data_IF_219678953480
#
_entry.id   IF_219678953480
#
_cell.length_a   1.000
_cell.length_b   1.000
_cell.length_c   1.000
_cell.angle_alpha   90.00
_cell.angle_beta   90.00
_cell.angle_gamma   90.00
#
_symmetry.space_group_name_H-M   'P 1'
#
loop_
_entity.id
_entity.type
_entity.pdbx_description
1 polymer ?
#
# COMPACT_ATOMS: atom_id res chain seq x y z
N UNK A 1 2.45 4.32 -3.27
CA UNK A 1 1.67 3.79 -2.55
C UNK A 1 2.38 2.88 -2.37
N UNK A 2 2.78 2.89 -1.03
CA UNK A 2 3.42 1.93 0.23
C UNK A 2 2.65 0.65 0.81
N UNK A 3 2.25 -0.63 0.46
CA UNK A 3 1.44 -1.73 1.13
C UNK A 3 2.23 -2.61 1.63
N UNK A 4 2.39 -2.43 2.74
CA UNK A 4 3.69 -2.86 3.65
C UNK A 4 2.56 -4.31 4.94
N UNK A 5 3.03 -5.41 4.63
CA UNK A 5 2.26 -6.19 5.54
C UNK A 5 3.20 -6.88 5.98
N UNK A 6 3.16 -6.66 7.85
CA UNK A 6 4.26 -7.43 8.72
C UNK A 6 4.05 -8.62 8.70
N UNK A 7 4.74 -9.80 9.73
CA UNK A 7 4.93 -11.21 9.88
C UNK A 7 3.64 -11.34 10.60
N UNK A 8 3.43 -10.80 11.71
CA UNK A 8 1.89 -11.00 12.41
C UNK A 8 0.54 -10.55 11.66
N UNK A 9 0.65 -10.17 10.42
CA UNK A 9 -0.60 -9.88 9.62
C UNK A 9 -1.06 -8.48 9.56
N UNK A 10 -0.03 -7.11 10.79
CA UNK A 10 0.04 -6.25 10.76
C UNK A 10 -0.73 -5.07 9.59
N UNK A 11 -0.72 -4.32 9.01
CA UNK A 11 -1.28 -3.53 7.76
C UNK A 11 -0.27 -2.17 8.19
N UNK A 12 0.45 -1.66 7.59
CA UNK A 12 1.06 -0.03 7.59
C UNK A 12 0.11 0.95 6.92
N UNK A 13 -0.44 1.52 8.00
CA UNK A 13 -1.25 2.62 7.50
C UNK A 13 -1.31 3.79 8.17
N UNK A 14 -1.64 5.02 7.57
CA UNK A 14 -1.54 6.46 7.45
C UNK A 14 -2.64 6.96 7.25
N UNK A 15 -2.88 8.11 7.97
CA UNK A 15 -4.10 8.33 7.82
C UNK A 15 -3.48 9.78 6.77
N UNK A 16 -4.33 9.91 5.66
CA UNK A 16 -3.76 11.11 4.48
C UNK A 16 -4.14 12.95 5.22
N UNK A 17 -3.02 13.40 5.00
CA UNK A 17 -3.70 15.06 5.75
C UNK A 17 -5.10 15.23 4.87
N UNK A 18 -5.29 16.07 5.98
CA UNK A 18 -7.04 16.57 5.27
C UNK A 18 -6.74 16.96 3.98
N UNK A 19 -5.72 17.79 3.43
CA UNK A 19 -5.89 18.50 2.19
C UNK A 19 -5.44 17.75 0.84
N UNK A 20 -5.93 17.79 -0.48
CA UNK A 20 -5.76 17.13 -1.59
C UNK A 20 -6.82 16.07 -1.61
N UNK A 21 -6.36 15.16 -2.50
CA UNK A 21 -7.45 14.14 -3.06
C UNK A 21 -7.48 12.93 -1.84
N UNK A 22 -8.35 12.40 -1.69
CA UNK A 22 -8.68 11.78 0.05
C UNK A 22 -8.13 12.10 0.85
N UNK A 23 -8.26 13.15 1.21
CA UNK A 23 -7.80 13.19 2.75
C UNK A 23 -8.32 13.36 3.76
N UNK A 24 -7.93 13.14 4.62
CA UNK A 24 -8.24 12.77 6.16
C UNK A 24 -9.22 11.07 6.21
N UNK A 25 -8.96 10.34 4.61
CA UNK A 25 -8.90 9.12 4.47
C UNK A 25 -7.93 8.03 5.09
N UNK A 26 -8.11 7.19 5.81
CA UNK A 26 -7.35 5.92 6.23
C UNK A 26 -6.82 5.46 4.93
N UNK A 27 -5.43 5.03 4.67
CA UNK A 27 -4.61 4.65 3.09
C UNK A 27 -3.61 3.90 3.55
N UNK A 28 -2.67 3.88 2.49
CA UNK A 28 -1.24 3.40 2.73
C UNK A 28 -0.68 4.58 2.28
N UNK A 29 0.75 4.59 3.11
CA UNK A 29 1.75 5.77 2.89
C UNK A 29 2.38 6.03 1.89
N UNK A 30 2.30 7.24 1.54
CA UNK A 30 2.82 7.62 0.32
C UNK A 30 2.71 9.34 0.63
N UNK A 31 3.23 9.75 -0.90
CA UNK A 31 3.16 11.01 -1.36
C UNK A 31 2.39 11.58 -1.69
N UNK A 32 2.60 12.99 -1.97
CA UNK A 32 1.32 13.54 -2.42
C UNK A 32 0.97 12.96 -3.62
N UNK A 33 -0.29 13.64 -4.50
CA UNK A 33 -0.95 13.18 -5.72
C UNK A 33 -0.34 13.99 -6.28
N UNK A 34 0.72 13.26 -7.79
CA UNK A 34 1.21 14.10 -8.93
C UNK A 34 0.94 13.28 -9.79
N UNK A 35 1.04 14.33 -10.98
CA UNK A 35 1.05 13.66 -12.38
C UNK A 35 2.24 12.13 -12.65
N UNK A 36 3.46 12.74 -12.07
CA UNK A 36 4.53 11.72 -12.03
C UNK A 36 4.76 11.35 -10.76
N UNK A 37 5.21 10.03 -10.50
CA UNK A 37 5.35 9.64 -9.00
C UNK A 37 6.30 10.39 -8.50
N UNK A 38 6.44 10.61 -7.14
CA UNK A 38 7.41 11.65 -6.30
C UNK A 38 8.16 10.98 -5.95
N UNK A 39 9.37 11.03 -6.07
CA UNK A 39 10.44 10.30 -5.67
C UNK A 39 10.34 10.14 -4.06
N UNK A 40 9.54 9.54 -3.62
CA UNK A 40 9.26 8.84 -2.03
C UNK A 40 9.95 7.75 -1.80
N UNK A 41 10.39 8.10 -0.75
CA UNK A 41 11.19 7.23 0.58
C UNK A 41 10.25 6.23 0.94
N UNK A 42 10.61 4.96 0.95
CA UNK A 42 10.02 3.81 1.71
C UNK A 42 9.74 4.25 3.12
N UNK A 43 8.27 3.62 3.80
CA UNK A 43 8.26 4.41 4.97
C UNK A 43 8.25 3.42 6.03
N UNK A 44 9.45 2.43 5.45
CA UNK A 44 10.09 1.63 6.70
C UNK A 44 11.33 0.59 5.96
N UNK A 45 12.48 0.30 6.79
CA UNK A 45 13.08 -1.04 6.17
C UNK A 45 12.59 -1.82 5.70
N UNK A 46 12.75 -2.36 4.12
CA UNK A 46 11.86 -3.39 4.03
C UNK A 46 12.31 -3.62 2.53
N UNK A 47 12.14 -4.65 1.42
CA UNK A 47 12.62 -4.85 0.38
C UNK A 47 11.43 -4.69 -0.77
N UNK A 48 10.86 -3.45 -0.55
CA UNK A 48 9.64 -2.57 -1.14
C UNK A 48 10.00 -3.23 -2.78
N UNK A 49 9.11 -3.46 -3.70
CA UNK A 49 9.05 -3.80 -4.63
C UNK A 49 8.00 -3.08 -5.78
N UNK A 50 8.08 -2.96 -6.82
CA UNK A 50 6.96 -2.79 -7.53
C UNK A 50 5.67 -3.59 -7.86
N UNK A 51 4.49 -3.83 -7.57
CA UNK A 51 3.62 -4.39 -7.29
C UNK A 51 2.75 -4.30 -8.37
N UNK A 52 2.78 -3.12 -9.29
CA UNK A 52 1.72 -3.16 -10.05
C UNK A 52 0.64 -1.50 -9.96
N UNK A 53 -0.16 -1.12 -10.47
CA UNK A 53 -0.66 -0.19 -10.39
C UNK A 53 -2.59 -0.25 -10.01
N UNK A 54 -2.62 0.60 -9.15
CA UNK A 54 -4.37 0.31 -8.94
C UNK A 54 -4.95 1.57 -9.70
N UNK A 55 -6.17 1.40 -10.49
CA UNK A 55 -6.58 2.10 -10.82
C UNK A 55 -8.34 3.01 -10.68
N UNK A 56 -8.73 3.70 -10.51
CA UNK A 56 -9.94 3.67 -10.24
C UNK A 56 -10.35 5.09 -11.08
N UNK A 57 -11.29 4.76 -11.77
CA UNK A 57 -12.24 6.19 -13.02
C UNK A 57 -13.33 7.03 -11.64
N UNK A 58 -12.94 8.23 -11.80
CA UNK A 58 -13.70 9.19 -11.30
C UNK A 58 -14.51 9.94 -12.45
N UNK A 59 -15.85 10.36 -12.39
CA UNK A 59 -16.67 11.21 -13.89
C UNK A 59 -15.55 11.46 -14.52
N UNK A 60 -14.93 12.51 -13.71
CA UNK A 60 -13.87 13.44 -14.72
C UNK A 60 -12.52 13.18 -14.91
N UNK A 61 -12.25 11.91 -14.36
CA UNK A 61 -10.56 11.86 -14.56
C UNK A 61 -10.41 10.49 -13.78
N UNK A 62 -9.30 9.86 -14.73
CA UNK A 62 -8.66 8.13 -13.92
C UNK A 62 -7.61 8.42 -13.00
N UNK A 63 -7.74 8.13 -11.98
CA UNK A 63 -6.55 7.92 -10.95
C UNK A 63 -6.02 6.47 -11.57
N UNK A 64 -4.54 6.71 -10.99
CA UNK A 64 -3.65 5.74 -11.46
C UNK A 64 -2.64 5.59 -10.53
N UNK A 65 -2.62 4.93 -9.46
CA UNK A 65 -1.85 4.19 -8.10
C UNK A 65 -0.88 3.71 -8.59
N UNK A 66 0.72 3.79 -8.68
CA UNK A 66 1.76 2.89 -8.43
C UNK A 66 1.85 2.14 -7.24
N UNK A 67 1.67 1.27 -6.98
CA UNK A 67 1.74 0.41 -5.81
C UNK A 67 3.13 -0.45 -5.58
N UNK A 68 3.69 -0.15 -4.54
CA UNK A 68 5.30 -0.65 -3.69
C UNK A 68 4.60 -1.48 -2.62
N UNK A 69 4.96 -3.13 -2.24
CA UNK A 69 4.67 -3.55 -1.80
C UNK A 69 5.91 -4.28 -1.13
N UNK A 70 6.23 -4.55 -0.07
CA UNK A 70 6.73 -5.39 1.29
C UNK A 70 6.46 -6.43 1.96
N UNK A 71 6.85 -7.54 2.41
CA UNK A 71 6.34 -8.10 3.63
C UNK A 71 7.47 -7.76 4.92
N UNK A 72 7.50 -7.33 5.43
CA UNK A 72 8.32 -6.63 6.36
C UNK A 72 8.32 -7.66 8.14
N UNK A 73 9.33 -7.77 8.61
CA UNK A 73 9.61 -8.25 10.34
C UNK A 73 8.95 -7.89 10.80
N UNK A 74 8.89 -8.24 12.55
CA UNK A 74 7.69 -7.99 13.40
C UNK A 74 8.08 -6.77 14.07
N UNK A 75 9.54 -6.77 14.07
CA UNK A 75 10.76 -5.35 14.46
C UNK A 75 10.62 -4.60 13.55
N UNK A 76 10.07 -4.55 12.22
CA UNK A 76 10.34 -2.98 11.58
C UNK A 76 9.57 -2.01 12.43
N UNK A 77 10.40 -0.75 12.41
CA UNK A 77 9.54 0.12 12.58
C UNK A 77 9.80 1.25 11.22
N UNK A 78 8.08 2.43 11.92
CA UNK A 78 7.59 2.55 10.10
C UNK A 78 8.15 4.28 10.85
N UNK A 79 8.32 4.71 9.78
CA UNK A 79 9.03 6.33 9.92
C UNK A 79 7.69 7.17 9.25
N UNK A 80 6.74 6.76 8.50
CA UNK A 80 4.90 7.12 8.23
C UNK A 80 4.37 6.10 8.43
N UNK A 81 3.52 6.81 8.79
CA UNK A 81 2.08 5.47 9.44
C UNK A 81 2.58 5.16 10.66
N UNK A 82 1.49 3.55 10.70
CA UNK A 82 1.93 2.95 11.66
C UNK A 82 1.23 1.00 12.08
N UNK A 83 1.39 0.75 12.31
CA UNK A 83 1.30 -0.87 11.94
C UNK A 83 0.31 -0.95 12.67
N UNK A 84 -1.20 -1.48 11.54
CA UNK A 84 -2.42 -1.52 12.47
C UNK A 84 -2.75 -2.92 12.32
N UNK A 85 -2.59 -3.68 13.41
CA UNK A 85 -3.16 -5.27 13.75
C UNK A 85 -4.17 -5.62 12.60
N UNK A 86 -4.39 -6.64 12.22
CA UNK A 86 -5.59 -7.40 11.03
C UNK A 86 -6.61 -7.26 11.89
N UNK A 87 -7.12 -7.47 13.06
CA UNK A 87 -8.20 -7.11 13.66
C UNK A 87 -8.79 -5.96 13.98
N UNK A 88 -7.86 -4.60 13.99
CA UNK A 88 -8.74 -3.47 14.36
C UNK A 88 -8.77 -2.58 13.07
N UNK A 89 -8.04 -3.46 11.39
CA UNK A 89 -8.28 -2.76 10.45
C UNK A 89 -9.45 -3.90 9.56
N UNK A 90 -10.46 -3.22 8.69
CA UNK A 90 -10.85 -4.60 7.53
C UNK A 90 -10.63 -2.85 6.67
N UNK A 91 -10.40 -4.03 5.61
CA UNK A 91 -10.11 -3.42 4.32
C UNK A 91 -11.21 -2.48 3.89
N UNK A 92 -12.52 -2.99 4.14
CA UNK A 92 -13.98 -2.21 3.72
C UNK A 92 -13.59 -0.98 4.15
N UNK A 93 -12.78 -0.43 5.12
CA UNK A 93 -12.88 0.94 6.05
C UNK A 93 -11.73 1.75 4.67
N UNK A 94 -11.48 1.00 4.08
CA UNK A 94 -10.07 1.88 2.36
C UNK A 94 -11.30 2.32 1.94
N UNK A 95 -10.95 3.80 1.55
CA UNK A 95 -11.19 3.83 -0.40
C UNK A 95 -11.07 3.10 -1.47
N UNK A 96 -12.07 2.89 -2.25
CA UNK A 96 -12.03 1.98 -3.60
C UNK A 96 -10.62 1.62 -3.87
N UNK A 97 -9.66 2.82 -3.98
CA UNK A 97 -8.55 2.77 -4.71
C UNK A 97 -7.39 2.35 -3.98
N UNK A 98 -7.84 2.40 -2.58
CA UNK A 98 -7.11 2.15 -1.82
C UNK A 98 -6.94 0.45 -1.32
N UNK A 99 -8.65 -0.31 -1.25
CA UNK A 99 -8.44 -0.97 -1.73
C UNK A 99 -8.24 -2.13 -2.69
N UNK A 100 -7.86 -1.50 -3.85
CA UNK A 100 -7.43 -2.07 -5.43
C UNK A 100 -5.60 -2.26 -5.08
N UNK A 101 -5.42 -1.13 -4.37
CA UNK A 101 -3.69 -1.33 -3.97
C UNK A 101 -3.68 -2.15 -2.96
N UNK A 102 -4.37 -2.70 -1.78
CA UNK A 102 -3.73 -4.31 -1.51
C UNK A 102 -4.19 -5.05 -2.47
N UNK A 103 -5.55 -5.62 -3.19
CA UNK A 103 -5.23 -6.73 -3.84
C UNK A 103 -4.19 -6.73 -4.87
N UNK A 104 -3.83 -5.36 -5.25
CA UNK A 104 -2.55 -5.83 -6.38
C UNK A 104 -1.25 -6.32 -5.58
N UNK A 105 -1.23 -5.65 -4.14
CA UNK A 105 0.13 -6.12 -3.17
C UNK A 105 0.09 -7.90 -3.36
N UNK A 106 -1.13 -7.68 -2.73
CA UNK A 106 -1.46 -9.42 -2.40
C UNK A 106 -0.97 -10.39 -3.57
N UNK A 107 -1.71 -10.14 -4.60
CA UNK A 107 -1.24 -10.67 -5.84
C UNK A 107 -0.17 -10.92 -6.23
N UNK A 108 0.99 -9.58 -5.40
CA UNK A 108 2.52 -9.57 -5.97
C UNK A 108 3.12 -10.58 -5.60
N UNK A 109 2.48 -10.27 -3.78
CA UNK A 109 2.97 -11.51 -2.56
C UNK A 109 2.52 -13.24 -3.32
N UNK A 110 1.79 -13.66 -3.91
CA UNK A 110 1.33 -14.35 -4.29
C UNK A 110 2.25 -15.52 -5.42
N UNK A 111 2.28 -14.53 -6.12
CA UNK A 111 2.99 -14.95 -7.57
C UNK A 111 4.82 -15.01 -7.26
N UNK A 112 4.98 -14.18 -5.95
CA UNK A 112 6.76 -14.91 -5.81
C UNK A 112 6.62 -16.42 -5.25
N UNK A 113 5.51 -16.69 -4.37
CA UNK A 113 5.66 -17.71 -3.86
C UNK A 113 5.28 -19.39 -4.72
N UNK A 114 4.58 -18.47 -5.72
CA UNK A 114 4.38 -20.00 -6.74
C UNK A 114 5.58 -20.23 -7.77
N UNK A 115 6.84 -19.40 -8.22
CA UNK A 115 7.50 -19.55 -8.87
C UNK A 115 8.86 -20.24 -8.45
N UNK A 116 8.54 -21.10 -7.13
CA UNK A 116 9.27 -22.42 -6.58
C UNK A 116 8.98 -23.96 -7.32
N UNK A 117 8.16 -23.81 -8.58
CA UNK A 117 8.39 -24.98 -9.67
C UNK A 117 9.44 -25.83 -10.09
N UNK A 118 9.84 -26.54 -9.16
CA UNK A 118 11.48 -27.69 -10.29
C UNK A 118 10.91 -28.37 -11.22
N UNK A 119 11.15 -27.73 -12.47
CA UNK A 119 11.47 -29.29 -13.23
C UNK A 119 12.87 -29.32 -13.81
#
# INVERSE_FOLDING_TARGET
AFVGIRSDGAALLETRPGRGLLGGMLGWPGGDWAASPPDTEPPSDGNWQRAGEARHTFTHFHLLLEVRAARLPQGTIARQGAFVPREAFRPGDLPTVMRKALDVALGAFAAVEGTDDPH
#
